data_IF_723596244428
#
_entry.id   IF_723596244428
#
_cell.length_a   1.000
_cell.length_b   1.000
_cell.length_c   1.000
_cell.angle_alpha   90.00
_cell.angle_beta   90.00
_cell.angle_gamma   90.00
#
_symmetry.space_group_name_H-M   'P 1'
#
loop_
_entity.id
_entity.type
_entity.pdbx_description
1 polymer ?
#
# COMPACT_ATOMS: atom_id res chain seq x y z
N UNK A 1 9.87 5.82 -19.06
CA UNK A 1 9.52 5.45 -17.64
C UNK A 1 10.27 3.87 -17.90
N UNK A 2 11.17 3.46 -16.84
CA UNK A 2 11.45 2.14 -16.92
C UNK A 2 11.29 0.98 -16.57
N UNK A 3 11.67 -0.26 -16.95
CA UNK A 3 10.89 -1.54 -16.26
C UNK A 3 10.90 -1.78 -15.10
N UNK A 4 11.85 -1.58 -14.18
CA UNK A 4 11.73 -2.06 -12.70
C UNK A 4 10.96 -0.82 -12.00
N UNK A 5 10.65 0.29 -12.31
CA UNK A 5 9.94 1.07 -11.42
C UNK A 5 8.24 1.24 -11.85
N UNK A 6 7.75 0.30 -12.35
CA UNK A 6 6.41 -0.23 -12.60
C UNK A 6 6.40 -1.58 -12.25
N UNK A 7 7.34 -2.72 -12.74
CA UNK A 7 7.66 -4.07 -12.94
C UNK A 7 6.88 -4.89 -11.74
N UNK A 8 7.49 -4.29 -10.51
CA UNK A 8 6.33 -5.14 -9.83
C UNK A 8 4.95 -5.08 -8.88
N UNK A 9 4.64 -4.35 -9.79
CA UNK A 9 2.81 -3.93 -9.48
C UNK A 9 1.87 -4.54 -10.08
N UNK A 10 2.20 -4.72 -11.23
CA UNK A 10 1.13 -5.73 -11.82
C UNK A 10 1.12 -7.31 -10.75
N UNK A 11 2.60 -7.87 -10.87
CA UNK A 11 2.50 -9.10 -10.12
C UNK A 11 2.06 -9.04 -8.58
N UNK A 12 2.32 -7.58 -7.75
CA UNK A 12 1.73 -7.74 -6.95
C UNK A 12 -0.40 -7.43 -7.04
N UNK A 13 -0.61 -6.87 -7.84
CA UNK A 13 -2.13 -6.89 -8.10
C UNK A 13 -2.64 -8.32 -8.58
N UNK A 14 -1.73 -8.86 -9.16
CA UNK A 14 -1.99 -10.24 -9.73
C UNK A 14 -2.47 -11.15 -8.48
N UNK A 15 -1.47 -10.99 -7.25
CA UNK A 15 -1.13 -11.91 -6.58
C UNK A 15 -2.28 -11.61 -5.57
N UNK A 16 -2.51 -10.31 -5.24
CA UNK A 16 -3.91 -9.80 -4.53
C UNK A 16 -5.31 -10.52 -5.29
N UNK A 17 -5.33 -10.42 -6.83
CA UNK A 17 -6.44 -10.98 -7.25
C UNK A 17 -6.60 -12.17 -6.96
N UNK A 18 -5.74 -13.01 -7.25
CA UNK A 18 -5.53 -14.65 -6.98
C UNK A 18 -5.92 -15.34 -5.44
N UNK A 19 -5.23 -14.50 -4.38
CA UNK A 19 -5.13 -15.34 -3.29
C UNK A 19 -5.62 -14.27 -1.94
N UNK A 20 -6.62 -13.53 -2.06
CA UNK A 20 -7.04 -12.59 -1.34
C UNK A 20 -8.59 -11.98 -1.51
N UNK A 21 -9.06 -12.28 -0.41
CA UNK A 21 -11.02 -11.89 -0.35
C UNK A 21 -11.44 -11.11 -1.31
N UNK A 22 -12.28 -10.96 -1.74
CA UNK A 22 -13.28 -9.59 -2.64
C UNK A 22 -13.80 -8.75 -1.67
N UNK A 23 -14.06 -8.75 -0.42
CA UNK A 23 -14.15 -7.92 1.05
C UNK A 23 -13.08 -6.99 1.42
N UNK A 24 -11.93 -7.35 0.72
CA UNK A 24 -10.66 -7.00 1.08
C UNK A 24 -10.40 -5.39 0.74
N UNK A 25 -9.52 -4.63 1.82
CA UNK A 25 -9.45 -3.06 1.47
C UNK A 25 -7.77 -3.11 1.46
N UNK A 26 -7.54 -2.56 0.10
CA UNK A 26 -6.35 -2.77 -0.54
C UNK A 26 -5.51 -1.14 -0.49
N UNK A 27 -4.56 -0.95 -0.15
CA UNK A 27 -3.83 0.18 0.41
C UNK A 27 -2.83 0.60 -0.37
N UNK A 28 -2.12 1.35 -1.14
CA UNK A 28 -1.37 1.31 -2.28
C UNK A 28 -0.05 2.61 -1.64
N UNK A 29 0.95 2.24 -1.57
CA UNK A 29 2.04 3.49 -0.87
C UNK A 29 3.23 3.43 -1.47
N UNK A 30 3.50 4.53 -1.57
CA UNK A 30 5.18 5.16 -2.77
C UNK A 30 5.15 3.91 -3.68
N UNK A 31 3.59 3.65 -4.64
CA UNK A 31 3.54 2.96 -6.04
C UNK A 31 3.55 3.67 -7.00
N UNK A 32 3.13 3.51 -8.29
CA UNK A 32 2.53 4.00 -8.82
C UNK A 32 0.84 3.71 -8.73
N UNK A 33 0.03 4.47 -9.65
CA UNK A 33 -1.17 4.33 -9.34
C UNK A 33 -1.71 2.95 -9.79
N UNK A 34 -2.13 2.02 -8.96
CA UNK A 34 -2.98 0.94 -8.97
C UNK A 34 -3.67 0.43 -10.20
N UNK A 35 -3.56 -0.95 -11.22
CA UNK A 35 -4.26 -0.83 -12.19
C UNK A 35 -6.11 -1.71 -11.11
N UNK A 36 -6.33 -0.51 -10.72
CA UNK A 36 -7.90 -1.31 -10.02
C UNK A 36 -8.65 -2.36 -10.84
N UNK A 37 -8.49 -1.94 -12.12
CA UNK A 37 -9.56 -2.68 -12.74
C UNK A 37 -9.15 -4.11 -12.88
N UNK A 38 -7.98 -4.36 -12.37
CA UNK A 38 -7.53 -5.78 -12.20
C UNK A 38 -7.52 -6.60 -10.84
N UNK A 39 -8.10 -5.62 -9.64
CA UNK A 39 -8.55 -6.11 -8.53
C UNK A 39 -9.84 -6.60 -8.51
N UNK A 40 -9.85 -7.99 -7.86
CA UNK A 40 -11.55 -8.26 -7.75
C UNK A 40 -12.30 -7.64 -7.16
N UNK A 41 -12.15 -7.12 -6.99
CA UNK A 41 -13.13 -5.51 -6.33
C UNK A 41 -14.18 -5.16 -7.22
N UNK A 42 -13.81 -5.89 -8.64
CA UNK A 42 -14.42 -5.08 -9.70
C UNK A 42 -16.29 -4.99 -9.77
N UNK A 43 -16.65 -5.17 -8.38
CA UNK A 43 -17.84 -5.30 -8.33
C UNK A 43 -18.87 -3.90 -8.21
N UNK A 44 -20.05 -3.17 -8.90
CA UNK A 44 -20.42 -1.67 -8.77
C UNK A 44 -19.75 -0.85 -7.72
N UNK A 45 -19.91 -1.44 -6.29
CA UNK A 45 -19.86 -0.77 -5.28
C UNK A 45 -18.54 -0.54 -4.48
N UNK A 46 -17.56 -0.66 -5.12
CA UNK A 46 -15.48 -0.52 -4.84
C UNK A 46 -15.77 0.85 -4.91
N UNK A 47 -15.15 1.49 -3.66
CA UNK A 47 -14.97 2.72 -3.66
C UNK A 47 -13.28 2.66 -3.81
N UNK A 48 -12.58 3.90 -4.86
CA UNK A 48 -11.34 4.40 -4.89
C UNK A 48 -11.54 5.66 -4.47
N UNK A 49 -10.36 5.95 -3.90
CA UNK A 49 -9.48 7.08 -2.79
C UNK A 49 -8.20 7.27 -3.65
N UNK A 50 -7.74 8.66 -4.07
CA UNK A 50 -6.86 9.03 -4.64
C UNK A 50 -6.05 10.27 -3.46
N UNK A 51 -5.08 10.16 -3.38
CA UNK A 51 -4.18 11.94 -3.02
C UNK A 51 -4.73 12.91 -4.07
N UNK A 52 -4.87 12.75 -5.69
CA UNK A 52 -4.53 13.40 -6.00
C UNK A 52 -6.35 14.22 -5.78
N UNK A 53 -6.83 13.51 -5.72
CA UNK A 53 -8.35 14.07 -6.10
C UNK A 53 -9.32 13.59 -4.60
N UNK A 54 -8.50 13.37 -3.54
CA UNK A 54 -9.03 13.46 -2.20
C UNK A 54 -8.50 13.65 -1.51
N UNK A 55 -9.41 14.64 -0.49
CA UNK A 55 -8.69 14.54 1.18
C UNK A 55 -8.58 13.41 2.10
N UNK A 56 -7.87 12.52 1.63
CA UNK A 56 -7.15 11.33 2.23
C UNK A 56 -7.32 11.35 3.80
N UNK A 57 -7.12 12.49 4.50
CA UNK A 57 -7.26 12.59 5.95
C UNK A 57 -8.70 12.70 6.45
N UNK A 58 -9.50 13.53 5.52
CA UNK A 58 -10.54 13.97 5.98
C UNK A 58 -11.89 12.78 6.05
N UNK A 59 -11.27 11.85 5.14
CA UNK A 59 -12.68 10.76 4.78
C UNK A 59 -13.19 9.83 6.26
N UNK A 60 -13.49 9.54 6.43
CA UNK A 60 -14.55 8.80 7.49
C UNK A 60 -14.32 7.13 7.28
N UNK A 61 -13.49 6.88 7.14
CA UNK A 61 -13.25 5.26 6.74
C UNK A 61 -14.19 4.49 7.43
N UNK A 62 -14.45 4.76 8.23
CA UNK A 62 -15.60 4.02 9.64
C UNK A 62 -17.13 3.68 9.01
N UNK A 63 -17.18 4.95 8.02
CA UNK A 63 -18.62 4.79 7.25
C UNK A 63 -18.52 4.01 6.06
N UNK A 64 -17.43 3.50 5.84
CA UNK A 64 -17.14 2.77 4.32
C UNK A 64 -17.53 1.20 4.90
N UNK A 65 -18.93 0.94 4.67
CA UNK A 65 -19.13 -0.95 4.88
C UNK A 65 -18.09 -1.48 2.93
N UNK A 66 -18.63 -1.02 2.20
CA UNK A 66 -17.73 -1.57 0.95
C UNK A 66 -16.35 -1.84 1.16
N UNK A 67 -15.89 -2.76 0.26
CA UNK A 67 -14.06 -2.58 -0.36
C UNK A 67 -13.66 -1.99 -0.78
N UNK A 68 -13.13 -0.99 -0.20
CA UNK A 68 -12.06 -0.09 -0.87
C UNK A 68 -11.15 0.15 -1.01
N UNK A 69 -10.16 0.56 -2.46
CA UNK A 69 -8.84 1.17 -2.41
C UNK A 69 -8.48 2.63 -2.10
N UNK A 70 -6.78 2.85 -1.97
CA UNK A 70 -6.59 3.57 -1.33
C UNK A 70 -5.02 3.73 -1.71
N UNK A 71 -5.28 4.84 -2.76
CA UNK A 71 -4.13 4.70 -3.04
C UNK A 71 -3.47 6.57 -2.77
N UNK A 72 -2.05 6.35 -1.73
CA UNK A 72 -1.13 7.23 -1.47
C UNK A 72 0.07 7.64 -2.22
N UNK A 73 0.24 6.99 -3.54
CA UNK A 73 1.28 7.68 -4.35
C UNK A 73 2.07 8.92 -3.85
N UNK A 74 3.34 8.22 -3.16
CA UNK A 74 4.10 9.11 -2.65
C UNK A 74 4.18 10.15 -1.69
N UNK A 75 2.98 9.74 -0.76
CA UNK A 75 3.00 10.35 0.09
C UNK A 75 3.83 9.75 1.45
N UNK A 76 4.59 10.78 2.45
CA UNK A 76 5.37 11.02 3.54
C UNK A 76 4.94 9.86 4.27
N UNK A 77 6.14 9.71 4.94
CA UNK A 77 6.02 8.74 6.06
C UNK A 77 4.46 9.43 7.15
N UNK A 78 4.84 10.78 7.70
CA UNK A 78 4.18 11.02 8.53
C UNK A 78 2.65 11.89 8.33
N UNK A 79 2.47 12.20 6.73
CA UNK A 79 1.23 12.05 6.27
C UNK A 79 0.48 10.51 6.33
N UNK A 80 1.21 9.36 5.80
CA UNK A 80 0.85 8.52 5.74
C UNK A 80 0.02 7.74 6.71
N UNK A 81 0.82 7.61 8.13
CA UNK A 81 0.97 6.33 9.42
C UNK A 81 -0.56 6.74 9.78
N UNK A 82 -0.99 8.06 10.21
CA UNK A 82 -2.26 8.73 10.87
C UNK A 82 -3.38 8.04 9.91
N UNK A 83 -3.22 8.09 8.97
CA UNK A 83 -4.53 7.83 7.86
C UNK A 83 -4.12 6.58 8.09
N UNK A 84 -2.97 5.77 7.52
CA UNK A 84 -3.04 3.60 7.81
C UNK A 84 -3.27 3.39 9.10
N UNK A 85 -3.30 4.12 10.14
CA UNK A 85 -3.90 3.49 11.78
C UNK A 85 -5.37 3.85 11.87
N UNK A 86 -5.84 5.17 11.20
CA UNK A 86 -7.45 5.37 11.10
C UNK A 86 -7.42 4.13 10.19
N UNK A 87 -7.58 3.36 8.97
CA UNK A 87 -7.84 2.57 8.69
C UNK A 87 -8.29 1.33 9.42
N UNK A 88 -6.81 0.76 9.67
CA UNK A 88 -6.10 -0.23 10.25
C UNK A 88 -7.19 -0.97 11.33
N UNK A 89 -7.47 0.49 12.40
CA UNK A 89 -7.88 0.46 13.78
C UNK A 89 -9.31 0.13 13.60
N UNK A 90 -10.06 0.62 12.28
CA UNK A 90 -11.46 0.58 12.19
C UNK A 90 -11.94 -0.97 11.45
N UNK A 91 -10.53 -1.47 10.33
CA UNK A 91 -11.20 -2.46 9.64
C UNK A 91 -9.97 -3.49 9.49
N UNK A 92 -10.03 -3.85 10.73
CA UNK A 92 -9.13 -4.91 11.36
C UNK A 92 -8.75 -5.99 10.88
N UNK A 93 -7.79 -6.66 9.86
CA UNK A 93 -7.37 -8.25 9.67
C UNK A 93 -7.89 -8.61 8.30
N UNK A 94 -9.10 -7.20 7.32
CA UNK A 94 -9.16 -6.96 6.07
C UNK A 94 -8.50 -6.01 5.36
N UNK A 95 -7.53 -5.65 5.90
CA UNK A 95 -6.72 -4.30 5.21
C UNK A 95 -5.06 -5.44 4.84
N UNK A 96 -4.87 -4.82 2.81
CA UNK A 96 -3.52 -4.97 3.12
C UNK A 96 -2.90 -4.06 2.16
N UNK A 97 -1.82 -4.00 2.75
CA UNK A 97 -0.62 -2.93 1.97
C UNK A 97 0.32 -3.42 0.88
N UNK A 98 0.48 -2.50 -0.42
CA UNK A 98 1.27 -2.89 -1.04
C UNK A 98 2.36 -1.67 -1.07
N UNK A 99 3.97 -1.80 -0.54
CA UNK A 99 4.55 -0.69 -0.55
C UNK A 99 6.37 -1.51 -1.30
N UNK A 100 6.86 -0.61 -1.56
CA UNK A 100 7.81 -1.03 -1.97
C UNK A 100 9.15 -1.62 -0.33
N UNK A 101 9.73 -2.60 -0.47
CA UNK A 101 10.87 -3.47 0.21
C UNK A 101 11.40 -1.94 0.92
N UNK A 102 11.72 -0.91 0.66
CA UNK A 102 12.37 -0.16 1.33
C UNK A 102 12.22 1.16 2.03
N UNK A 103 10.77 1.58 1.22
CA UNK A 103 9.23 1.87 1.98
C UNK A 103 9.20 1.61 3.98
N UNK A 104 8.74 0.24 3.28
CA UNK A 104 8.15 -0.71 4.71
C UNK A 104 9.91 -0.68 5.99
N UNK A 105 11.04 -0.26 5.61
CA UNK A 105 11.82 -0.12 6.71
C UNK A 105 11.66 0.59 7.66
N UNK A 106 10.66 1.72 7.61
CA UNK A 106 10.02 2.93 8.21
C UNK A 106 9.35 2.48 9.22
N UNK A 107 9.11 1.05 9.06
CA UNK A 107 8.31 0.28 10.08
C UNK A 107 9.01 -0.42 11.00
N UNK A 108 10.54 -0.51 10.52
CA UNK A 108 11.05 -1.95 11.48
C UNK A 108 11.50 -1.93 12.96
N UNK A 109 11.93 -0.24 13.19
CA UNK A 109 12.00 0.06 14.18
C UNK A 109 10.81 1.68 15.08
N UNK A 110 9.78 1.27 14.76
CA UNK A 110 9.09 2.08 15.63
C UNK A 110 7.71 1.58 15.57
N UNK A 111 6.75 1.75 16.63
CA UNK A 111 5.90 1.18 17.42
C UNK A 111 4.53 1.69 16.99
N UNK A 112 3.73 0.71 15.80
CA UNK A 112 2.56 0.92 15.17
C UNK A 112 1.71 0.77 15.81
N UNK A 113 0.32 1.55 15.94
CA UNK A 113 -0.85 0.45 16.77
C UNK A 113 -1.46 -0.80 15.93
N UNK A 114 -1.18 -1.18 14.59
CA UNK A 114 -0.93 -2.48 13.82
C UNK A 114 0.44 -3.43 13.84
N UNK A 115 0.12 -5.00 13.86
CA UNK A 115 0.92 -5.50 13.17
C UNK A 115 0.57 -5.78 12.04
N UNK A 116 1.94 -6.59 11.32
CA UNK A 116 1.87 -6.79 9.73
C UNK A 116 2.52 -8.09 9.39
N UNK A 117 2.42 -8.74 8.48
CA UNK A 117 2.97 -9.73 8.04
C UNK A 117 3.07 -9.99 6.75
N UNK A 118 4.14 -10.12 5.75
CA UNK A 118 4.31 -9.90 4.43
C UNK A 118 3.96 -11.32 3.86
N UNK A 119 3.17 -10.85 3.51
CA UNK A 119 2.42 -12.44 2.38
C UNK A 119 3.14 -12.86 0.89
N UNK A 120 3.80 -11.82 0.76
CA UNK A 120 4.56 -12.05 -0.64
C UNK A 120 4.68 -10.48 -1.57
N UNK A 121 6.39 -11.40 -2.34
CA UNK A 121 7.61 -9.94 -2.54
C UNK A 121 8.05 -10.06 -4.17
N UNK A 122 8.35 -9.53 -4.60
CA UNK A 122 9.36 -9.51 -5.77
C UNK A 122 10.32 -8.45 -5.78
N UNK A 123 11.54 -9.16 -6.16
CA UNK A 123 12.89 -8.07 -6.47
C UNK A 123 13.15 -7.20 -7.64
N UNK A 124 11.64 -7.64 -8.49
CA UNK A 124 11.90 -6.85 -9.86
C UNK A 124 10.66 -6.02 -9.50
N UNK A 125 11.08 -4.40 -8.27
CA UNK A 125 10.76 -3.25 -8.48
C UNK A 125 11.66 -2.10 -7.86
N UNK A 126 12.22 -1.37 -8.05
CA UNK A 126 12.77 0.01 -7.68
C UNK A 126 11.86 1.24 -7.44
N UNK A 127 11.88 1.68 -6.24
CA UNK A 127 11.28 3.04 -5.69
C UNK A 127 12.36 3.87 -6.26
N UNK A 128 11.79 4.76 -7.39
CA UNK A 128 13.02 5.63 -7.95
C UNK A 128 12.94 6.97 -7.00
N UNK A 129 11.87 7.19 -5.87
CA UNK A 129 11.24 8.82 -5.74
C UNK A 129 11.37 8.88 -4.54
N UNK A 130 12.15 7.74 -3.45
CA UNK A 130 12.18 8.37 -2.48
C UNK A 130 13.40 7.51 -1.99
N UNK A 131 14.85 8.09 -2.29
CA UNK A 131 16.10 7.50 -1.39
C UNK A 131 16.49 8.74 -0.38
N UNK A 132 15.48 7.53 1.07
CA UNK A 132 15.74 8.63 2.30
C UNK A 132 17.44 8.15 2.71
N UNK A 133 18.63 7.88 1.99
CA UNK A 133 20.12 8.01 2.35
C UNK A 133 20.18 8.68 3.97
N UNK A 134 20.16 9.50 4.07
CA UNK A 134 20.50 9.88 6.05
C UNK A 134 19.52 8.75 6.88
N UNK A 135 18.88 8.21 6.73
CA UNK A 135 17.52 7.52 7.60
C UNK A 135 18.08 6.25 7.07
N UNK A 136 18.36 5.61 6.10
CA UNK A 136 18.52 3.86 6.23
C UNK A 136 20.36 3.98 5.10
N UNK A 137 20.66 4.34 5.06
CA UNK A 137 21.81 4.64 3.92
C UNK A 137 21.32 3.74 3.27
N UNK A 138 22.48 2.42 2.75
CA UNK A 138 22.38 2.02 1.24
C UNK A 138 21.13 0.80 1.46
N UNK A 139 20.81 0.85 2.65
CA UNK A 139 18.97 0.17 2.51
C UNK A 139 17.99 0.69 1.73
N UNK A 140 18.32 1.91 1.70
CA UNK A 140 16.94 2.92 0.67
C UNK A 140 17.34 2.54 -0.38
N UNK A 141 18.34 1.56 -1.26
CA UNK A 141 18.13 1.13 -2.74
C UNK A 141 17.86 -0.20 -2.50
N UNK A 142 17.18 -0.50 -1.90
CA UNK A 142 16.87 -2.14 -1.44
C UNK A 142 15.85 -2.41 -2.57
N UNK A 143 15.83 -3.33 -3.68
CA UNK A 143 14.94 -3.23 -4.98
C UNK A 143 13.78 -4.07 -3.84
N UNK A 144 12.69 -3.78 -4.81
CA UNK A 144 11.07 -5.22 -4.32
C UNK A 144 10.48 -4.36 -3.82
N UNK A 145 9.64 -5.08 -4.09
CA UNK A 145 7.52 -4.30 -3.41
C UNK A 145 7.38 -5.62 -2.71
N UNK A 146 6.70 -5.47 -1.77
CA UNK A 146 5.88 -6.35 -0.85
C UNK A 146 4.12 -6.33 -1.07
N UNK A 147 3.81 -7.55 -0.65
CA UNK A 147 2.27 -7.72 -0.29
C UNK A 147 2.16 -8.12 1.37
N UNK A 148 1.34 -7.02 2.19
CA UNK A 148 1.36 -6.94 3.46
C UNK A 148 0.04 -7.08 3.97
N UNK A 149 0.26 -8.45 4.85
CA UNK A 149 -1.58 -8.25 5.62
C UNK A 149 -1.09 -7.35 7.01
N UNK A 150 -1.95 -6.66 7.24
CA UNK A 150 -1.94 -5.49 8.70
C UNK A 150 -3.03 -6.48 9.83
N UNK A 151 -2.26 -6.80 10.76
CA UNK A 151 -3.13 -6.75 11.60
C UNK A 151 -3.86 -6.21 13.23
#
# INVERSE_FOLDING_TARGET
>A
MGILHQGGLIPAVDYLQQNVSVDSNFLFWRTYKPPTWMLKNGSADHVYFNKDSDDLSAIDYSSISQPFTVDFMGLDYDQFLPILEKITTVHKGSVYLVAPLNAMLTFQNVTTTFNYTQLWSTAWHLDMDHFEFDKFGFKTFTPGIGVYKLL
#
